data_IF_675569313946
#
_entry.id   IF_675569313946
#
_cell.length_a   1.000
_cell.length_b   1.000
_cell.length_c   1.000
_cell.angle_alpha   90.00
_cell.angle_beta   90.00
_cell.angle_gamma   90.00
#
_symmetry.space_group_name_H-M   'P 1'
#
loop_
_entity.id
_entity.type
_entity.pdbx_description
1 polymer ?
#
# COMPACT_ATOMS: atom_id res chain seq x y z
N UNK A 1 -12.89 -0.79 -20.41
CA UNK A 1 -13.26 -1.51 -19.48
C UNK A 1 -14.92 -1.29 -19.54
N UNK A 2 -15.51 -2.28 -18.85
CA UNK A 2 -16.90 -2.04 -19.25
C UNK A 2 -17.25 -0.65 -17.32
N UNK A 3 -17.91 -0.56 -17.47
CA UNK A 3 -18.50 0.73 -16.34
C UNK A 3 -18.99 -0.20 -15.24
N UNK A 4 -19.08 -1.92 -14.90
CA UNK A 4 -18.92 -2.96 -14.28
C UNK A 4 -17.54 -3.43 -14.26
N UNK A 5 -16.59 -3.26 -14.48
CA UNK A 5 -15.39 -4.10 -14.19
C UNK A 5 -14.93 -2.95 -13.14
N UNK A 6 -14.87 -1.44 -13.96
CA UNK A 6 -14.55 -0.09 -12.93
C UNK A 6 -15.24 -0.42 -11.47
N UNK A 7 -16.57 -0.96 -11.36
CA UNK A 7 -17.62 -0.83 -10.40
C UNK A 7 -16.74 -1.64 -9.15
N UNK A 8 -16.66 -3.15 -9.47
CA UNK A 8 -16.21 -4.49 -9.19
C UNK A 8 -14.41 -4.12 -9.13
N UNK A 9 -13.63 -3.67 -9.46
CA UNK A 9 -12.59 -2.66 -8.82
C UNK A 9 -12.91 -1.72 -7.93
N UNK A 10 -13.33 -0.96 -7.53
CA UNK A 10 -13.99 0.34 -6.31
C UNK A 10 -14.18 -0.35 -5.33
N UNK A 11 -15.02 -1.71 -5.23
CA UNK A 11 -15.56 -2.76 -4.72
C UNK A 11 -14.48 -3.14 -3.76
N UNK A 12 -13.98 -3.79 -4.82
CA UNK A 12 -12.23 -4.66 -3.83
C UNK A 12 -11.33 -3.38 -3.52
N UNK A 13 -11.04 -2.13 -3.86
CA UNK A 13 -10.76 -1.36 -3.45
C UNK A 13 -10.93 -1.18 -1.84
N UNK A 14 -12.61 -0.72 -1.87
CA UNK A 14 -12.74 -0.76 -0.72
C UNK A 14 -12.57 -1.69 0.67
N UNK A 15 -12.65 -2.77 0.29
CA UNK A 15 -12.63 -3.96 1.13
C UNK A 15 -11.07 -3.82 1.52
N UNK A 16 -10.29 -4.06 0.47
CA UNK A 16 -9.26 -4.32 1.18
C UNK A 16 -8.52 -2.81 2.04
N UNK A 17 -9.13 -1.53 1.45
CA UNK A 17 -8.64 -0.28 2.27
C UNK A 17 -9.16 -0.22 3.66
N UNK A 18 -10.40 -0.47 3.57
CA UNK A 18 -11.48 -1.17 5.28
C UNK A 18 -10.66 -2.43 5.93
N UNK A 19 -10.22 -3.71 5.06
CA UNK A 19 -9.63 -4.40 6.14
C UNK A 19 -8.19 -4.47 6.61
N UNK A 20 -7.52 -3.13 5.83
CA UNK A 20 -6.31 -3.28 6.21
C UNK A 20 -6.66 -1.94 7.81
N UNK A 21 -7.28 -1.12 7.43
CA UNK A 21 -7.49 -0.29 8.27
C UNK A 21 -8.02 -0.87 9.40
N UNK A 22 -8.86 -2.07 9.95
CA UNK A 22 -9.66 -2.54 11.40
C UNK A 22 -9.76 -4.06 10.95
N UNK A 23 -9.16 -4.69 10.02
CA UNK A 23 -8.35 -6.35 10.42
C UNK A 23 -10.05 -7.42 10.70
N UNK A 24 -11.24 -6.19 10.31
CA UNK A 24 -12.33 -7.30 9.95
C UNK A 24 -13.28 -7.36 8.96
N UNK A 25 -14.08 -8.91 8.88
CA UNK A 25 -14.76 -8.90 7.36
C UNK A 25 -15.39 -7.98 7.36
N UNK A 26 -15.27 -7.29 5.91
CA UNK A 26 -16.03 -6.58 5.18
C UNK A 26 -17.45 -6.89 4.63
N UNK A 27 -18.55 -6.00 5.07
CA UNK A 27 -20.02 -6.46 4.72
C UNK A 27 -20.43 -5.46 4.08
N UNK A 28 -21.80 -5.98 2.60
CA UNK A 28 -21.73 -5.55 1.46
C UNK A 28 -22.73 -4.32 1.72
N UNK A 29 -23.19 -3.62 3.37
CA UNK A 29 -23.82 -2.79 4.10
C UNK A 29 -22.60 -1.95 4.44
N UNK A 30 -21.94 -2.12 5.10
CA UNK A 30 -20.60 -1.39 5.52
C UNK A 30 -20.28 -0.52 3.65
N UNK A 31 -19.84 -1.53 3.61
CA UNK A 31 -19.43 -0.73 2.17
C UNK A 31 -20.10 0.83 1.42
N UNK A 32 -21.42 0.23 1.46
CA UNK A 32 -22.53 1.53 0.27
C UNK A 32 -22.11 2.22 1.72
N UNK A 33 -22.56 2.34 2.91
CA UNK A 33 -22.35 3.17 4.28
C UNK A 33 -20.97 4.01 4.19
N UNK A 34 -20.53 3.69 3.73
CA UNK A 34 -18.94 4.48 4.17
C UNK A 34 -18.12 4.91 2.85
N UNK A 35 -18.17 4.34 1.86
CA UNK A 35 -17.71 4.90 0.45
C UNK A 35 -18.66 5.37 -0.80
N UNK A 36 -20.04 5.42 -0.37
CA UNK A 36 -20.81 6.15 -1.58
C UNK A 36 -20.86 5.33 -2.39
N UNK A 37 -20.90 4.22 -3.14
CA UNK A 37 -20.61 3.73 -3.81
C UNK A 37 -21.72 4.05 -5.49
N UNK A 38 -22.76 4.53 -4.83
CA UNK A 38 -23.88 4.45 -5.68
C UNK A 38 -24.48 3.75 -6.15
N UNK A 39 -24.75 2.47 -5.13
CA UNK A 39 -25.55 1.22 -5.94
C UNK A 39 -25.91 0.81 -4.44
N UNK A 40 -27.07 -0.26 -4.28
CA UNK A 40 -27.49 -0.95 -3.53
C UNK A 40 -26.93 -1.71 -3.23
N UNK A 41 -26.96 -1.84 -1.55
CA UNK A 41 -26.08 -3.07 -0.70
C UNK A 41 -26.29 -4.57 -1.46
N UNK A 42 -27.70 -4.71 -2.13
CA UNK A 42 -28.06 -6.02 -3.09
C UNK A 42 -26.69 -6.09 -4.34
N UNK A 43 -26.78 -4.82 -5.06
CA UNK A 43 -25.63 -4.58 -5.88
C UNK A 43 -24.36 -5.34 -5.74
N UNK A 44 -24.21 -4.63 -4.67
CA UNK A 44 -22.38 -4.72 -3.69
C UNK A 44 -22.46 -6.22 -3.67
N UNK A 45 -23.46 -7.10 -2.96
CA UNK A 45 -23.08 -8.37 -2.73
C UNK A 45 -22.88 -9.48 -4.14
N UNK A 46 -23.75 -8.84 -5.11
CA UNK A 46 -23.75 -10.02 -6.14
C UNK A 46 -21.99 -8.98 -6.79
N UNK A 47 -22.32 -8.69 -6.78
CA UNK A 47 -20.63 -7.64 -7.14
C UNK A 47 -19.16 -8.09 -6.46
N UNK A 48 -19.81 -8.64 -5.46
CA UNK A 48 -18.51 -9.42 -4.38
C UNK A 48 -18.60 -11.04 -4.33
N UNK A 49 -19.82 -11.32 -4.96
CA UNK A 49 -19.57 -13.04 -5.57
C UNK A 49 -19.08 -13.54 -6.38
N UNK A 50 -19.44 -12.29 -7.13
CA UNK A 50 -18.36 -12.19 -8.72
C UNK A 50 -16.67 -12.17 -7.97
N UNK A 51 -16.34 -11.31 -7.48
CA UNK A 51 -15.28 -11.09 -7.17
C UNK A 51 -14.66 -12.42 -6.29
N UNK A 52 -15.23 -12.61 -5.03
CA UNK A 52 -14.93 -13.97 -4.50
C UNK A 52 -14.81 -15.32 -5.67
N UNK A 53 -15.79 -15.69 -6.53
CA UNK A 53 -15.82 -16.61 -7.81
C UNK A 53 -13.99 -16.05 -8.30
N UNK A 54 -13.85 -15.43 -8.93
CA UNK A 54 -12.81 -15.15 -9.23
C UNK A 54 -11.35 -14.73 -8.22
N UNK A 55 -11.71 -15.29 -6.86
CA UNK A 55 -10.66 -15.17 -6.08
C UNK A 55 -10.00 -14.02 -5.49
N UNK A 56 -10.72 -12.90 -5.92
CA UNK A 56 -9.98 -11.63 -5.19
C UNK A 56 -10.07 -11.22 -3.77
N UNK A 57 -11.44 -11.85 -3.52
CA UNK A 57 -11.32 -12.11 -1.80
C UNK A 57 -12.33 -13.54 -1.37
N UNK A 58 -12.51 -13.53 -0.12
CA UNK A 58 -13.02 -14.95 0.49
C UNK A 58 -14.15 -14.44 1.80
N UNK A 59 -14.82 -15.40 1.91
CA UNK A 59 -15.16 -15.52 3.38
C UNK A 59 -14.94 -16.62 3.99
N UNK A 60 -14.28 -16.35 4.88
CA UNK A 60 -13.29 -16.72 6.57
C UNK A 60 -14.39 -17.76 7.26
N UNK A 61 -15.92 -17.73 6.84
CA UNK A 61 -16.79 -18.16 8.05
C UNK A 61 -18.60 -17.83 7.26
N UNK A 62 -19.63 -18.83 7.45
CA UNK A 62 -20.36 -18.71 6.42
C UNK A 62 -21.53 -16.88 6.91
N UNK A 63 -20.99 -16.62 8.12
CA UNK A 63 -21.87 -15.50 8.17
C UNK A 63 -20.94 -14.02 8.57
N UNK A 64 -19.69 -14.24 8.05
CA UNK A 64 -18.67 -13.04 8.21
C UNK A 64 -18.84 -12.40 6.36
N UNK A 65 -18.30 -11.28 6.51
CA UNK A 65 -18.19 -10.55 5.34
C UNK A 65 -16.81 -11.58 4.81
N UNK A 66 -16.28 -10.67 3.52
CA UNK A 66 -15.37 -11.23 2.68
C UNK A 66 -13.96 -9.82 3.48
N UNK A 67 -13.08 -11.11 2.78
CA UNK A 67 -11.32 -10.37 3.59
C UNK A 67 -10.81 -10.40 1.94
N UNK A 68 -9.82 -9.69 1.81
CA UNK A 68 -9.02 -9.93 0.80
C UNK A 68 -7.81 -10.96 0.43
N UNK A 69 -7.73 -11.69 -0.11
CA UNK A 69 -7.23 -13.00 -0.50
C UNK A 69 -5.55 -11.74 -1.20
N UNK A 70 -4.63 -12.83 -1.50
CA UNK A 70 -3.21 -12.29 -1.52
C UNK A 70 -3.30 -11.96 -3.40
N UNK A 71 -4.19 -12.58 -4.15
CA UNK A 71 -4.64 -12.06 -5.38
C UNK A 71 -5.69 -10.82 -5.43
N UNK A 72 -6.77 -10.31 -4.26
CA UNK A 72 -7.02 -9.26 -4.08
C UNK A 72 -6.22 -8.01 -3.92
N UNK A 73 -5.15 -8.21 -2.84
CA UNK A 73 -4.14 -7.53 -2.87
C UNK A 73 -3.38 -6.95 -4.06
N UNK A 74 -3.22 -8.54 -5.05
CA UNK A 74 -2.05 -7.77 -5.70
C UNK A 74 -2.73 -6.72 -6.95
N UNK A 75 -3.79 -7.54 -7.55
CA UNK A 75 -4.97 -6.39 -8.17
C UNK A 75 -5.41 -5.16 -7.54
N UNK A 76 -5.19 -4.75 -6.28
CA UNK A 76 -5.17 -3.81 -5.70
C UNK A 76 -4.25 -2.84 -6.04
N UNK A 77 -2.75 -3.36 -5.58
CA UNK A 77 -1.99 -2.81 -5.88
C UNK A 77 -1.23 -2.37 -7.10
N UNK A 78 -1.63 -3.59 -7.87
CA UNK A 78 -1.16 -2.77 -9.55
C UNK A 78 -1.94 -1.57 -10.19
N UNK A 79 -3.24 -1.62 -9.92
CA UNK A 79 -3.92 -0.39 -9.94
C UNK A 79 -3.88 0.78 -9.22
N UNK A 80 -2.74 1.13 -7.98
CA UNK A 80 -2.82 2.49 -6.96
C UNK A 80 -2.25 3.16 -8.51
N UNK A 81 -2.86 3.53 -8.86
CA UNK A 81 -3.13 4.60 -9.77
C UNK A 81 -2.59 6.63 -9.49
N UNK A 82 -2.83 6.04 -8.30
CA UNK A 82 -2.77 7.43 -7.44
C UNK A 82 -2.00 7.35 -6.19
N UNK A 83 -0.40 7.35 -6.67
CA UNK A 83 0.46 7.75 -5.35
C UNK A 83 0.24 8.99 -4.46
N UNK A 84 -0.11 9.66 -3.52
CA UNK A 84 -0.35 10.76 -2.87
C UNK A 84 1.20 11.40 -2.91
N UNK A 85 1.37 12.27 -3.60
CA UNK A 85 2.47 12.82 -3.68
C UNK A 85 3.16 13.25 -2.45
N UNK A 86 4.07 13.45 -1.46
CA UNK A 86 4.90 14.03 -0.69
C UNK A 86 4.44 15.49 -0.40
N UNK A 87 4.06 15.69 0.89
CA UNK A 87 3.99 17.65 1.00
C UNK A 87 5.51 18.17 0.83
N UNK A 88 5.43 19.46 0.52
CA UNK A 88 6.46 20.40 0.33
C UNK A 88 7.29 20.06 2.11
N UNK A 89 6.70 19.82 2.91
CA UNK A 89 7.00 19.71 4.51
C UNK A 89 7.36 18.30 4.38
N UNK A 90 6.30 17.33 4.50
CA UNK A 90 7.20 16.13 4.42
C UNK A 90 8.47 16.04 3.53
N UNK A 91 8.30 16.33 2.43
CA UNK A 91 9.89 15.96 1.73
C UNK A 91 10.80 16.89 2.29
N UNK A 92 11.15 18.06 2.77
CA UNK A 92 11.95 18.66 3.95
C UNK A 92 12.35 18.14 5.03
N UNK A 93 10.77 17.31 5.54
CA UNK A 93 11.74 16.71 6.59
C UNK A 93 12.14 15.26 6.22
N UNK A 94 12.35 15.01 5.50
CA UNK A 94 12.89 13.62 4.96
C UNK A 94 14.34 14.12 4.52
N UNK A 95 14.29 14.86 3.91
CA UNK A 95 15.77 15.26 3.25
C UNK A 95 16.69 15.77 4.50
N UNK A 96 16.32 16.60 5.32
CA UNK A 96 16.88 17.53 6.66
C UNK A 96 17.65 15.82 7.51
N UNK A 97 16.85 14.85 7.39
CA UNK A 97 17.48 13.25 8.80
C UNK A 97 18.34 13.07 7.53
N UNK A 98 18.32 13.07 5.80
CA UNK A 98 19.26 12.63 5.13
C UNK A 98 20.73 13.60 4.66
N UNK A 99 20.48 15.23 4.70
CA UNK A 99 21.65 15.18 4.45
C UNK A 99 22.80 16.12 5.16
N UNK A 100 22.55 15.65 7.18
CA UNK A 100 22.94 15.62 8.20
C UNK A 100 24.15 14.34 7.97
N UNK A 101 23.94 13.45 7.50
CA UNK A 101 24.88 12.43 7.63
C UNK A 101 26.31 12.44 7.36
N UNK A 102 27.03 11.88 7.51
CA UNK A 102 28.63 12.27 7.91
C UNK A 102 29.34 11.45 7.11
N UNK A 103 29.21 10.20 6.47
CA UNK A 103 29.45 9.11 5.23
C UNK A 103 28.26 8.34 5.05
N UNK A 104 28.75 7.75 3.88
CA UNK A 104 27.87 6.73 3.20
C UNK A 104 26.73 5.60 4.17
N UNK A 105 27.35 4.87 5.16
CA UNK A 105 26.77 4.46 6.45
C UNK A 105 26.21 5.12 7.10
N UNK A 106 26.56 6.20 7.17
CA UNK A 106 25.33 6.83 8.10
C UNK A 106 24.30 7.45 7.58
N UNK A 107 23.87 8.10 6.08
CA UNK A 107 23.24 8.30 5.35
C UNK A 107 22.27 7.20 5.27
N UNK A 108 22.60 5.66 5.04
CA UNK A 108 22.11 4.31 4.42
C UNK A 108 21.50 4.23 6.23
N UNK A 109 21.99 4.26 6.85
CA UNK A 109 21.69 4.18 8.51
C UNK A 109 20.60 4.90 8.61
N UNK A 110 20.75 6.23 8.73
CA UNK A 110 19.32 7.17 9.03
C UNK A 110 18.52 6.84 7.78
N UNK A 111 18.54 6.71 6.28
CA UNK A 111 17.48 6.40 5.70
C UNK A 111 16.37 5.27 5.94
N UNK A 112 17.35 3.53 6.17
CA UNK A 112 16.54 2.79 7.10
C UNK A 112 15.69 2.63 7.98
N UNK A 113 16.38 3.61 9.37
CA UNK A 113 15.53 3.76 10.60
C UNK A 113 14.08 4.78 9.88
N UNK A 114 14.50 5.99 9.51
CA UNK A 114 13.14 6.66 9.29
C UNK A 114 11.96 6.16 8.05
N UNK A 115 12.75 5.40 7.38
CA UNK A 115 11.69 4.12 6.34
C UNK A 115 10.95 3.42 7.43
N UNK A 116 11.80 2.31 8.60
CA UNK A 116 11.06 1.45 9.42
C UNK A 116 10.24 2.91 10.38
N UNK A 117 10.67 3.99 10.78
CA UNK A 117 9.92 4.88 11.56
C UNK A 117 8.00 4.90 11.17
N UNK A 118 8.85 6.06 9.69
CA UNK A 118 7.38 6.30 8.96
C UNK A 118 6.48 4.59 8.59
N UNK A 119 7.03 3.53 8.08
CA UNK A 119 6.06 2.40 8.05
C UNK A 119 5.24 1.71 8.81
N UNK A 120 6.24 1.93 9.85
CA UNK A 120 6.34 1.43 10.81
C UNK A 120 6.60 0.12 10.67
N UNK A 121 7.44 -0.76 9.80
CA UNK A 121 7.19 -1.79 9.06
C UNK A 121 9.03 -2.23 8.93
N UNK A 122 9.49 -3.48 9.24
CA UNK A 122 11.20 -3.68 9.10
C UNK A 122 11.55 -3.34 7.85
N UNK A 123 12.49 -2.23 7.67
CA UNK A 123 13.04 -1.53 6.49
C UNK A 123 14.54 -2.34 6.39
N UNK A 124 14.78 -2.75 4.89
CA UNK A 124 16.20 -3.35 4.71
C UNK A 124 16.81 -2.03 3.62
N UNK A 125 18.08 -1.83 3.74
CA UNK A 125 18.79 -1.04 2.47
C UNK A 125 20.18 -2.28 1.95
N UNK A 126 19.73 -2.39 0.48
CA UNK A 126 21.03 -2.78 0.38
C UNK A 126 22.00 -2.01 -0.28
N UNK A 127 23.44 -2.14 -0.08
CA UNK A 127 24.49 -1.04 0.30
C UNK A 127 24.88 -1.06 -1.60
N UNK A 128 25.01 -0.33 -2.09
CA UNK A 128 25.49 -0.14 -3.26
C UNK A 128 26.80 -0.78 -3.51
N UNK A 129 26.73 -1.35 -4.44
CA UNK A 129 28.20 -2.01 -5.44
C UNK A 129 28.97 -1.60 -5.62
N UNK A 130 30.18 -1.00 -5.02
CA UNK A 130 31.55 0.08 -5.53
C UNK A 130 31.93 -0.62 -7.06
N UNK A 131 31.60 -1.62 -7.63
CA UNK A 131 32.57 -2.18 -9.03
C UNK A 131 32.80 -1.09 -9.43
N UNK A 132 31.65 0.01 -9.63
CA UNK A 132 32.00 0.58 -10.43
C UNK A 132 32.98 2.67 -9.89
N UNK A 133 33.06 2.26 -8.67
CA UNK A 133 33.51 3.25 -8.32
C UNK A 133 35.11 3.55 -8.18
N UNK A 134 35.19 5.27 -8.59
CA UNK A 134 36.55 5.76 -8.94
C UNK A 134 36.72 6.24 -7.77
N UNK A 135 38.21 6.26 -7.27
CA UNK A 135 38.70 6.84 -6.26
C UNK A 135 38.99 8.38 -6.86
N UNK A 136 38.67 9.24 -6.18
CA UNK A 136 38.78 11.00 -6.66
C UNK A 136 39.73 11.56 -6.05
N UNK A 137 39.81 11.30 -4.79
CA UNK A 137 40.44 11.95 -3.66
C UNK A 137 41.52 11.38 -2.66
N UNK A 138 42.35 11.19 -2.49
CA UNK A 138 43.13 10.35 -1.18
C UNK A 138 43.77 11.38 -0.47
N UNK A 139 43.69 11.22 1.08
CA UNK A 139 44.10 12.43 2.18
C UNK A 139 45.19 11.10 3.18
N UNK A 140 46.13 11.50 3.60
CA UNK A 140 46.58 10.56 4.49
C UNK A 140 46.89 11.85 6.11
N UNK A 141 46.33 11.46 6.91
CA UNK A 141 46.52 12.41 8.23
C UNK A 141 47.94 11.91 8.60
#
# INVERSE_FOLDING_TARGET
MSTTDDRRFEILRAIVTDFVATQEPIGSKALVERHQLGVSSATVRNDMAVLEAEGYIAQPHTSSGRIPTDKGYRMFVDRISEVKPLSAAERRAILSVLDSGVDLDDVLRRSVRLLAQLTRQVAVIQYPVLSTATVRHLEVI
#
